data_IF_518573147533
#
_entry.id   IF_518573147533
#
_cell.length_a   1.000
_cell.length_b   1.000
_cell.length_c   1.000
_cell.angle_alpha   90.00
_cell.angle_beta   90.00
_cell.angle_gamma   90.00
#
_symmetry.space_group_name_H-M   'P 1'
#
loop_
_entity.id
_entity.type
_entity.pdbx_description
1 polymer ?
#
# COMPACT_ATOMS: atom_id res chain seq x y z
N UNK A 1 18.55 15.79 17.91
CA UNK A 1 18.56 14.35 16.83
C UNK A 1 18.31 13.42 17.29
N UNK A 2 17.48 12.55 17.11
CA UNK A 2 17.30 10.93 17.99
C UNK A 2 18.93 10.42 17.21
N UNK A 3 19.74 9.90 18.57
CA UNK A 3 21.17 9.60 18.77
C UNK A 3 20.80 8.40 19.43
N UNK A 4 20.03 8.43 20.57
CA UNK A 4 19.90 7.08 21.46
C UNK A 4 19.59 5.95 20.85
N UNK A 5 20.16 4.94 21.18
CA UNK A 5 19.74 3.10 20.59
C UNK A 5 19.49 2.80 21.67
N UNK A 6 18.17 2.27 21.21
CA UNK A 6 17.68 1.61 22.41
C UNK A 6 18.33 -0.17 22.33
N UNK A 7 18.98 -0.22 23.17
CA UNK A 7 19.62 -1.30 24.02
C UNK A 7 18.83 -3.17 23.42
N UNK A 8 17.35 -3.01 22.99
CA UNK A 8 16.94 -4.42 22.66
C UNK A 8 16.07 -4.26 21.20
N UNK A 9 15.61 -2.96 20.91
CA UNK A 9 15.26 -3.39 19.53
C UNK A 9 15.75 -1.98 18.79
N UNK A 10 17.23 -1.75 18.85
CA UNK A 10 18.09 -0.73 17.74
C UNK A 10 17.25 0.59 17.30
N UNK A 11 15.54 0.74 17.99
CA UNK A 11 15.28 2.03 17.88
C UNK A 11 16.07 3.14 17.98
N UNK A 12 16.17 4.08 17.43
CA UNK A 12 15.97 5.76 17.61
C UNK A 12 15.81 6.73 18.56
N UNK A 13 16.01 6.74 19.38
CA UNK A 13 15.26 7.52 20.61
C UNK A 13 15.67 8.94 20.74
N UNK A 14 15.02 10.39 21.21
CA UNK A 14 15.54 11.41 21.69
C UNK A 14 15.71 11.65 23.04
N UNK A 15 16.99 11.58 23.32
CA UNK A 15 17.32 11.84 24.94
C UNK A 15 16.27 12.10 25.70
N UNK A 16 15.11 13.32 25.52
CA UNK A 16 14.40 13.82 26.23
C UNK A 16 13.16 12.65 26.17
N UNK A 17 12.87 11.60 25.77
CA UNK A 17 12.26 10.36 26.05
C UNK A 17 12.72 8.92 27.16
N UNK A 18 13.87 9.51 28.11
CA UNK A 18 13.94 8.91 28.88
C UNK A 18 12.61 8.74 30.11
N UNK A 19 12.04 7.83 30.58
CA UNK A 19 11.33 7.99 31.85
C UNK A 19 12.49 8.21 33.18
N UNK A 20 11.34 8.46 33.49
CA UNK A 20 12.24 8.27 35.59
C UNK A 20 12.41 7.70 36.15
N UNK A 21 12.89 5.85 35.42
CA UNK A 21 13.79 5.06 35.21
C UNK A 21 15.03 5.08 34.53
N UNK A 22 15.27 6.05 33.96
CA UNK A 22 16.49 6.16 32.65
C UNK A 22 16.57 4.90 31.88
N UNK A 23 15.07 4.94 31.52
CA UNK A 23 14.75 3.87 30.44
C UNK A 23 13.73 4.37 29.20
N UNK A 24 14.62 3.86 27.96
CA UNK A 24 13.11 4.18 26.87
C UNK A 24 12.28 2.56 26.42
N UNK A 25 11.29 3.07 27.27
CA UNK A 25 10.07 1.82 27.15
C UNK A 25 9.17 1.93 25.79
N UNK A 26 9.20 3.33 24.69
CA UNK A 26 8.34 3.32 24.05
C UNK A 26 8.35 2.84 22.94
N UNK A 27 9.86 1.99 22.65
CA UNK A 27 9.95 1.45 21.03
C UNK A 27 9.22 0.08 21.45
N UNK A 28 9.92 -1.07 22.40
CA UNK A 28 9.82 -2.31 23.16
C UNK A 28 9.54 -2.92 24.06
N UNK A 29 8.99 -1.45 25.08
CA UNK A 29 8.68 -1.70 26.45
C UNK A 29 9.66 -2.15 27.22
N UNK A 30 10.71 -1.49 27.30
CA UNK A 30 11.89 -2.78 27.65
C UNK A 30 12.27 -4.04 27.28
N UNK A 31 11.81 -4.00 26.23
CA UNK A 31 12.40 -5.18 25.84
C UNK A 31 11.06 -6.80 26.10
N UNK A 32 10.10 -6.33 25.89
CA UNK A 32 8.86 -7.11 26.28
C UNK A 32 7.95 -7.46 24.91
N UNK A 33 8.36 -6.04 24.02
CA UNK A 33 7.56 -6.40 22.98
C UNK A 33 8.90 -6.41 21.78
N UNK A 34 8.71 -7.53 20.91
CA UNK A 34 9.60 -8.08 20.23
C UNK A 34 9.04 -7.77 18.35
N UNK A 35 9.18 -6.86 17.73
CA UNK A 35 8.63 -6.69 16.46
C UNK A 35 9.63 -6.91 15.52
N UNK A 36 8.80 -7.94 14.12
CA UNK A 36 10.11 -8.52 13.63
C UNK A 36 10.72 -7.22 12.69
N UNK A 37 11.58 -7.19 12.14
CA UNK A 37 12.82 -6.72 11.69
C UNK A 37 11.81 -6.03 10.29
N UNK A 38 11.35 -4.93 10.19
CA UNK A 38 11.00 -4.50 8.62
C UNK A 38 12.23 -4.63 7.64
N UNK A 39 11.35 -5.36 6.47
CA UNK A 39 11.83 -5.44 5.20
C UNK A 39 12.57 -4.55 4.99
N UNK A 40 13.85 -5.10 3.89
CA UNK A 40 14.46 -3.57 3.07
C UNK A 40 13.41 -3.04 2.23
N UNK A 41 13.55 -1.32 1.77
CA UNK A 41 12.76 -0.95 1.19
C UNK A 41 13.49 -1.36 -0.39
N UNK A 42 12.44 -1.64 -1.44
CA UNK A 42 13.25 -1.62 -3.00
C UNK A 42 14.48 -0.06 -2.99
N UNK A 43 15.13 -0.39 -3.53
CA UNK A 43 16.20 0.52 -3.92
C UNK A 43 15.25 1.52 -5.00
N UNK A 44 14.44 0.99 -5.63
CA UNK A 44 13.49 2.04 -6.94
C UNK A 44 12.93 2.93 -5.71
N UNK A 45 12.54 2.71 -5.14
CA UNK A 45 11.23 3.51 -3.77
C UNK A 45 12.30 4.22 -3.52
N UNK A 46 13.87 3.29 -2.24
CA UNK A 46 14.40 4.90 -1.86
C UNK A 46 14.78 6.02 -2.60
N UNK A 47 15.35 5.20 -4.26
CA UNK A 47 15.89 6.34 -4.65
C UNK A 47 14.76 7.45 -5.23
N UNK A 48 13.53 6.93 -5.59
CA UNK A 48 12.49 7.98 -5.93
C UNK A 48 12.08 8.49 -4.50
N UNK A 49 11.84 7.97 -3.45
CA UNK A 49 11.64 9.23 -2.19
C UNK A 49 13.23 9.87 -1.77
N UNK A 50 14.30 9.60 -2.19
CA UNK A 50 15.37 10.67 -1.42
C UNK A 50 16.35 11.67 -2.53
N UNK A 51 16.23 10.92 -3.69
CA UNK A 51 16.48 11.80 -5.06
C UNK A 51 16.31 13.02 -5.43
N UNK A 52 17.05 13.78 -5.64
CA UNK A 52 16.78 14.49 -6.62
C UNK A 52 16.40 14.83 -7.84
N UNK A 53 16.67 13.87 -8.18
CA UNK A 53 16.51 13.77 -10.23
C UNK A 53 14.86 14.00 -10.46
N UNK A 54 14.67 14.16 -12.23
CA UNK A 54 13.39 14.64 -12.42
C UNK A 54 12.46 13.84 -12.39
N UNK A 55 12.91 12.09 -12.33
CA UNK A 55 11.88 11.12 -11.94
C UNK A 55 11.40 10.97 -10.22
N UNK A 56 12.44 11.78 -9.62
CA UNK A 56 12.46 11.49 -8.62
C UNK A 56 11.37 12.49 -7.53
N UNK A 57 12.01 13.68 -8.37
CA UNK A 57 10.62 15.09 -8.22
C UNK A 57 9.44 14.59 -8.75
N UNK A 58 9.14 14.41 -9.96
CA UNK A 58 8.06 13.94 -10.66
C UNK A 58 7.49 12.94 -9.44
N UNK A 59 7.73 11.68 -8.88
CA UNK A 59 7.07 10.80 -8.22
C UNK A 59 7.03 11.45 -6.94
N UNK A 60 7.19 12.25 -6.20
CA UNK A 60 7.35 12.92 -4.73
C UNK A 60 6.11 13.96 -5.29
N UNK A 61 6.23 14.73 -6.51
CA UNK A 61 5.05 15.68 -6.48
C UNK A 61 4.12 14.95 -6.83
N UNK A 62 3.77 13.58 -7.13
CA UNK A 62 2.71 13.16 -7.56
C UNK A 62 2.36 11.81 -6.61
N UNK A 63 2.74 11.50 -5.69
CA UNK A 63 3.30 10.08 -5.39
C UNK A 63 1.57 9.83 -5.01
N UNK A 64 0.63 10.14 -4.73
CA UNK A 64 -0.43 9.82 -4.43
C UNK A 64 -1.73 9.39 -5.81
N UNK A 65 -1.12 10.04 -7.00
CA UNK A 65 -1.64 9.23 -8.19
C UNK A 65 -0.61 8.14 -8.78
N UNK A 66 0.60 7.79 -8.65
CA UNK A 66 1.21 6.75 -8.76
C UNK A 66 0.67 5.98 -7.86
N UNK A 67 1.00 5.83 -6.62
CA UNK A 67 -0.09 4.88 -5.62
C UNK A 67 -1.66 5.03 -5.77
N UNK A 68 -2.50 5.66 -6.75
CA UNK A 68 -3.73 5.32 -6.69
C UNK A 68 -3.72 4.20 -8.01
N UNK A 69 -2.70 4.68 -9.26
CA UNK A 69 -2.53 3.96 -10.11
C UNK A 69 -2.40 2.81 -10.61
N UNK A 70 -1.47 2.09 -9.04
CA UNK A 70 -0.78 1.07 -8.45
C UNK A 70 -1.85 0.39 -7.73
N UNK A 71 -3.06 0.70 -6.90
CA UNK A 71 -3.63 -0.06 -6.51
C UNK A 71 -4.44 -0.92 -6.72
N UNK A 72 -4.60 -1.94 -5.55
CA UNK A 72 -5.38 -3.24 -6.20
C UNK A 72 -6.86 -2.84 -5.89
N UNK A 73 -7.57 -1.76 -4.98
CA UNK A 73 -8.61 -1.58 -4.74
C UNK A 73 -9.00 0.01 -4.56
N UNK A 74 -10.08 0.23 -4.87
CA UNK A 74 -10.19 1.60 -4.75
C UNK A 74 -10.95 2.21 -2.78
N UNK A 75 -10.91 2.86 -2.41
CA UNK A 75 -11.66 2.95 -1.35
C UNK A 75 -12.59 3.98 -0.99
N UNK A 76 -13.72 3.56 -0.76
CA UNK A 76 -15.21 3.95 -0.23
C UNK A 76 -15.45 4.34 0.81
N UNK A 77 -15.85 5.47 0.83
CA UNK A 77 -16.46 6.32 2.30
C UNK A 77 -17.20 7.79 1.99
N UNK A 78 -18.13 7.42 3.20
CA UNK A 78 -18.95 8.86 3.30
C UNK A 78 -18.01 9.87 3.73
N UNK A 79 -17.44 10.69 2.71
CA UNK A 79 -16.86 12.42 3.25
C UNK A 79 -17.70 13.40 3.89
N UNK A 80 -17.36 14.05 4.83
CA UNK A 80 -17.66 15.63 5.03
C UNK A 80 -16.48 16.52 5.32
N UNK A 81 -16.52 17.02 4.33
CA UNK A 81 -16.08 18.09 5.47
C UNK A 81 -15.85 18.64 6.85
N UNK A 82 -15.10 19.00 7.59
CA UNK A 82 -15.17 19.04 8.63
C UNK A 82 -15.90 21.04 8.59
N UNK A 83 -16.86 21.62 9.39
CA UNK A 83 -16.89 22.94 9.43
C UNK A 83 -15.78 23.33 9.73
N UNK A 84 -15.24 25.18 9.16
CA UNK A 84 -14.40 26.07 9.72
C UNK A 84 -13.25 26.06 8.71
N UNK A 85 -12.10 26.87 8.93
CA UNK A 85 -10.87 27.19 8.15
C UNK A 85 -9.91 26.33 9.03
N UNK A 86 -9.41 24.97 8.57
CA UNK A 86 -8.87 24.72 9.42
C UNK A 86 -7.69 23.95 8.29
N UNK A 87 -6.39 23.13 8.91
CA UNK A 87 -6.07 22.18 7.83
C UNK A 87 -6.67 21.46 7.22
N UNK A 88 -6.39 21.18 5.84
CA UNK A 88 -7.24 20.22 4.86
C UNK A 88 -7.14 18.84 5.56
N UNK A 89 -8.92 18.25 5.72
CA UNK A 89 -8.88 17.45 6.12
C UNK A 89 -10.49 16.87 6.04
N UNK A 90 -10.55 15.25 5.53
CA UNK A 90 -11.94 14.97 5.47
C UNK A 90 -12.22 14.41 6.73
N UNK A 91 -13.78 14.17 7.06
CA UNK A 91 -14.53 13.40 8.27
C UNK A 91 -14.80 12.08 7.36
N UNK A 92 -14.74 11.15 7.93
CA UNK A 92 -15.44 10.09 7.28
C UNK A 92 -16.97 9.48 8.57
N UNK A 93 -17.50 9.49 8.05
CA UNK A 93 -18.79 8.59 9.24
C UNK A 93 -19.15 7.45 8.56
N UNK A 94 -19.40 6.24 9.55
CA UNK A 94 -19.32 5.26 9.39
C UNK A 94 -18.53 4.31 9.07
N UNK A 95 -18.61 4.05 7.97
CA UNK A 95 -17.72 2.11 7.74
C UNK A 95 -16.83 2.52 6.35
N UNK A 96 -15.89 2.24 6.34
CA UNK A 96 -14.76 2.15 5.21
C UNK A 96 -14.84 1.02 4.58
N UNK A 97 -15.19 1.00 3.34
CA UNK A 97 -14.98 0.08 2.35
C UNK A 97 -14.20 0.14 0.77
N UNK A 98 -13.11 -1.10 1.42
CA UNK A 98 -12.56 -1.54 0.19
C UNK A 98 -13.45 -2.07 -0.85
N UNK A 99 -13.25 -1.03 -2.30
CA UNK A 99 -14.57 -1.42 -3.10
C UNK A 99 -13.71 -2.07 -4.49
N UNK A 100 -13.29 -3.47 -4.41
CA UNK A 100 -12.58 -4.55 -5.53
C UNK A 100 -13.45 -4.67 -6.79
N UNK A 101 -13.54 -4.59 -7.80
CA UNK A 101 -14.12 -4.68 -9.16
C UNK A 101 -13.90 -6.67 -9.12
N UNK A 102 -15.04 -7.30 -9.84
CA UNK A 102 -14.84 -8.49 -10.34
C UNK A 102 -13.17 -8.92 -11.15
N UNK A 103 -12.93 -9.91 -11.34
CA UNK A 103 -11.70 -10.29 -12.63
C UNK A 103 -11.91 -9.63 -13.30
N UNK A 104 -12.70 -9.85 -14.36
CA UNK A 104 -13.08 -9.14 -15.75
C UNK A 104 -14.43 -8.47 -15.62
N UNK A 105 -13.70 -7.58 -16.30
CA UNK A 105 -14.91 -6.44 -16.57
C UNK A 105 -15.84 -6.48 -17.37
N UNK A 106 -17.34 -6.07 -17.54
CA UNK A 106 -18.54 -6.38 -18.03
C UNK A 106 -18.20 -5.09 -19.15
N UNK A 107 -18.26 -5.60 -20.85
CA UNK A 107 -17.86 -4.57 -21.55
C UNK A 107 -18.38 -3.08 -21.55
N UNK A 108 -19.08 -2.72 -20.66
CA UNK A 108 -19.65 -1.40 -20.22
C UNK A 108 -18.89 -0.67 -19.28
N UNK A 109 -17.68 -1.19 -18.66
CA UNK A 109 -16.86 -0.57 -17.91
C UNK A 109 -15.12 -0.83 -17.97
N UNK A 110 -14.10 -0.05 -17.92
CA UNK A 110 -13.12 -0.05 -18.62
C UNK A 110 -11.90 -0.78 -17.09
N UNK A 111 -11.48 -1.38 -17.30
CA UNK A 111 -10.60 -2.52 -16.54
C UNK A 111 -9.74 -1.57 -15.43
N UNK A 112 -9.59 -1.63 -14.46
CA UNK A 112 -9.09 -1.04 -13.56
C UNK A 112 -8.39 -1.74 -12.29
N UNK A 113 -7.72 -1.26 -11.52
CA UNK A 113 -6.97 -1.41 -10.58
C UNK A 113 -6.70 -2.81 -10.29
N UNK A 114 -7.08 -4.22 -9.38
CA UNK A 114 -6.35 -5.06 -9.83
C UNK A 114 -6.14 -6.11 -10.92
N UNK A 115 -7.41 -5.35 -11.68
CA UNK A 115 -7.41 -6.27 -13.19
C UNK A 115 -6.71 -5.85 -13.97
N UNK A 116 -5.30 -4.51 -14.19
CA UNK A 116 -4.82 -4.53 -14.84
C UNK A 116 -3.52 -5.24 -14.52
N UNK A 117 -3.19 -6.07 -13.65
CA UNK A 117 -2.14 -6.51 -13.37
C UNK A 117 -2.70 -8.31 -14.33
N UNK A 118 -3.58 -8.49 -14.88
CA UNK A 118 -4.09 -9.26 -15.86
C UNK A 118 -3.41 -9.26 -17.36
N UNK A 119 -2.99 -8.02 -17.67
CA UNK A 119 -3.01 -7.46 -18.80
C UNK A 119 -1.88 -7.41 -18.81
N UNK A 120 -0.69 -7.47 -20.08
CA UNK A 120 0.46 -6.85 -20.15
C UNK A 120 0.86 -5.51 -19.75
N UNK A 121 2.54 -6.08 -19.23
CA UNK A 121 2.96 -4.90 -18.73
C UNK A 121 2.59 -3.16 -19.80
N UNK A 122 2.59 -2.92 -20.95
CA UNK A 122 2.52 -2.01 -21.44
C UNK A 122 1.54 -1.58 -21.53
N UNK A 123 0.33 -2.44 -21.70
CA UNK A 123 -1.37 -2.16 -22.27
C UNK A 123 -1.84 -2.10 -20.70
N UNK A 124 -1.25 -2.10 -19.69
CA UNK A 124 -1.25 -1.87 -18.65
C UNK A 124 -0.76 -0.43 -17.93
N UNK A 125 0.00 -0.64 -18.34
CA UNK A 125 1.07 1.02 -18.47
C UNK A 125 0.34 2.39 -19.00
N UNK A 126 0.10 1.88 -19.87
CA UNK A 126 -0.87 2.59 -20.81
C UNK A 126 -2.16 3.31 -20.70
N UNK A 127 -2.86 2.45 -19.92
CA UNK A 127 -4.17 2.72 -19.29
C UNK A 127 -4.11 3.36 -17.98
N UNK A 128 -2.91 3.41 -17.01
CA UNK A 128 -2.88 3.75 -15.86
C UNK A 128 -2.70 5.23 -16.16
N UNK A 129 -1.69 5.36 -17.44
CA UNK A 129 -1.49 7.05 -18.09
C UNK A 129 -2.69 7.37 -18.60
N UNK A 130 -3.44 6.99 -19.09
CA UNK A 130 -4.73 7.81 -19.27
C UNK A 130 -5.18 8.44 -18.17
N UNK A 131 -5.62 8.11 -17.35
CA UNK A 131 -6.00 8.85 -16.15
C UNK A 131 -4.92 9.60 -15.41
N UNK A 132 -3.99 9.14 -15.22
CA UNK A 132 -2.94 9.83 -14.81
C UNK A 132 -1.37 10.35 -15.36
N UNK A 133 -2.21 11.72 -16.13
CA UNK A 133 -1.03 12.47 -17.57
C UNK A 133 -0.29 13.45 -16.61
N UNK A 134 -0.13 13.75 -15.43
CA UNK A 134 1.15 14.02 -14.67
C UNK A 134 2.00 12.97 -14.35
N UNK A 135 1.71 11.85 -14.40
CA UNK A 135 2.91 10.79 -14.01
C UNK A 135 4.17 10.47 -15.72
N UNK A 136 4.97 10.05 -14.96
CA UNK A 136 5.81 9.60 -15.98
C UNK A 136 5.91 8.44 -16.55
N UNK A 137 5.75 7.92 -17.60
CA UNK A 137 5.85 6.86 -18.51
C UNK A 137 7.10 6.09 -17.74
N UNK A 138 8.21 6.16 -17.99
CA UNK A 138 9.19 5.80 -17.23
C UNK A 138 9.57 5.30 -15.38
N UNK A 139 8.67 5.76 -15.56
CA UNK A 139 8.59 5.78 -13.58
C UNK A 139 7.44 4.97 -13.54
N UNK A 140 6.33 4.80 -13.97
CA UNK A 140 5.17 3.86 -14.27
C UNK A 140 5.45 2.42 -14.51
N UNK A 141 6.13 2.42 -15.56
CA UNK A 141 7.14 1.07 -16.15
C UNK A 141 7.50 0.62 -14.58
N UNK A 142 8.68 1.27 -14.45
CA UNK A 142 9.80 1.08 -13.26
C UNK A 142 9.13 0.02 -12.10
N UNK A 143 8.19 1.39 -11.45
CA UNK A 143 7.19 0.74 -10.79
C UNK A 143 6.12 -0.48 -10.98
N UNK A 144 5.23 -0.43 -11.73
CA UNK A 144 4.99 -1.46 -12.25
C UNK A 144 5.57 -2.70 -12.01
N UNK A 145 6.49 -2.91 -12.84
CA UNK A 145 7.44 -4.24 -13.04
C UNK A 145 7.95 -5.01 -11.74
N UNK A 146 8.35 -3.86 -10.77
CA UNK A 146 8.68 -3.97 -9.38
C UNK A 146 7.60 -4.75 -8.63
N UNK A 147 6.23 -3.76 -8.75
CA UNK A 147 4.80 -4.36 -7.84
C UNK A 147 4.32 -5.86 -8.47
N UNK A 148 4.68 -6.19 -9.69
CA UNK A 148 4.39 -7.49 -10.36
C UNK A 148 5.53 -8.58 -9.94
N UNK A 149 6.60 -7.85 -9.22
CA UNK A 149 8.02 -9.28 -8.84
C UNK A 149 8.00 -9.27 -7.44
N UNK A 150 7.06 -8.05 -6.54
CA UNK A 150 7.08 -7.93 -5.01
C UNK A 150 5.56 -8.19 -4.62
N UNK A 151 4.63 -8.15 -5.09
CA UNK A 151 3.21 -8.17 -4.50
C UNK A 151 2.52 -9.22 -5.06
N UNK A 152 2.31 -10.14 -3.84
CA UNK A 152 1.53 -11.40 -4.00
C UNK A 152 0.03 -11.51 -4.64
N UNK A 153 -0.25 -10.02 -3.96
CA UNK A 153 -1.91 -10.14 -5.59
C UNK A 153 -1.28 -10.14 -6.67
N UNK A 154 -0.72 -9.16 -6.52
CA UNK A 154 -0.33 -8.96 -8.45
C UNK A 154 -0.24 -10.46 -9.26
N UNK A 155 0.29 -11.31 -8.56
CA UNK A 155 1.08 -13.25 -8.59
C UNK A 155 -0.73 -13.52 -8.52
N UNK A 156 -1.02 -13.33 -7.87
CA UNK A 156 -2.62 -13.86 -7.42
C UNK A 156 -3.77 -13.59 -8.30
N UNK A 157 -3.77 -12.42 -8.93
CA UNK A 157 -4.70 -12.07 -9.82
C UNK A 157 -4.31 -13.00 -11.30
N UNK A 158 -2.93 -12.82 -11.65
CA UNK A 158 -2.72 -13.41 -12.70
C UNK A 158 -2.72 -15.07 -12.93
N UNK A 159 -2.74 -15.91 -11.13
CA UNK A 159 -3.09 -17.18 -11.36
C UNK A 159 -4.41 -17.58 -11.50
N UNK A 160 -5.22 -16.74 -11.02
CA UNK A 160 -6.57 -16.43 -10.89
C UNK A 160 -7.30 -16.82 -12.42
N UNK A 161 -6.30 -15.48 -12.98
CA UNK A 161 -6.81 -15.59 -14.92
C UNK A 161 -6.37 -16.72 -15.30
N UNK A 162 -5.08 -17.32 -15.11
CA UNK A 162 -4.76 -18.37 -16.05
C UNK A 162 -5.59 -20.27 -15.74
N UNK A 163 -6.65 -20.21 -14.25
CA UNK A 163 -7.29 -20.44 -13.55
C UNK A 163 -8.60 -20.78 -14.68
N UNK A 164 -8.86 -19.92 -14.50
CA UNK A 164 -10.25 -19.30 -15.43
C UNK A 164 -9.79 -19.84 -16.95
N UNK A 165 -8.92 -19.25 -17.89
CA UNK A 165 -9.00 -20.02 -18.81
C UNK A 165 -8.91 -21.11 -19.32
N UNK A 166 -8.14 -21.82 -18.32
CA UNK A 166 -7.56 -23.39 -18.24
C UNK A 166 -8.73 -23.61 -18.00
N UNK A 167 -9.99 -23.61 -17.38
CA UNK A 167 -11.09 -24.38 -16.41
C UNK A 167 -12.38 -23.02 -16.28
N UNK A 168 -12.86 -22.74 -17.43
CA UNK A 168 -14.17 -21.90 -17.87
C UNK A 168 -15.43 -22.26 -16.73
N UNK A 169 -16.00 -23.74 -16.30
CA UNK A 169 -16.76 -23.78 -15.17
C UNK A 169 -16.09 -24.00 -13.93
N UNK A 170 -15.12 -23.62 -13.96
CA UNK A 170 -14.47 -23.25 -12.10
C UNK A 170 -14.99 -22.55 -11.86
N UNK A 171 -15.43 -21.98 -10.37
CA UNK A 171 -16.44 -20.65 -9.81
C UNK A 171 -14.89 -20.45 -8.86
N UNK A 172 -14.12 -19.41 -8.71
CA UNK A 172 -12.61 -18.70 -8.59
C UNK A 172 -13.15 -17.78 -7.85
N UNK A 173 -12.49 -17.66 -6.17
CA UNK A 173 -12.86 -16.65 -5.43
C UNK A 173 -11.50 -16.41 -5.06
N UNK A 174 -11.39 -15.22 -4.68
CA UNK A 174 -9.69 -14.48 -3.54
C UNK A 174 -10.36 -13.84 -2.83
N UNK A 175 -9.90 -14.91 -1.81
CA UNK A 175 -10.43 -14.87 -0.42
C UNK A 175 -9.71 -13.83 0.36
N UNK A 176 -9.27 -12.56 0.64
CA UNK A 176 -8.28 -12.13 1.80
C UNK A 176 -8.76 -12.46 3.23
N UNK A 177 -8.22 -13.14 3.82
CA UNK A 177 -8.65 -13.50 5.06
C UNK A 177 -7.58 -13.05 5.43
N UNK A 178 -7.53 -12.71 6.83
CA UNK A 178 -6.65 -12.83 8.15
C UNK A 178 -7.19 -13.08 8.74
N UNK A 179 -6.98 -14.10 9.17
CA UNK A 179 -6.96 -15.33 10.52
C UNK A 179 -8.73 -15.11 10.92
N UNK A 180 -9.04 -16.81 10.37
CA UNK A 180 -10.97 -16.50 10.60
C UNK A 180 -11.11 -16.39 12.36
N UNK A 181 -9.92 -16.09 13.60
CA UNK A 181 -10.46 -16.76 14.36
C UNK A 181 -10.06 -15.34 15.33
N UNK A 182 -9.70 -14.53 14.76
CA UNK A 182 -9.07 -12.81 15.49
C UNK A 182 -10.16 -11.80 14.75
N UNK A 183 -10.69 -11.36 15.80
CA UNK A 183 -11.11 -10.60 15.68
C UNK A 183 -10.57 -8.73 15.72
N UNK A 184 -10.51 -8.60 14.76
CA UNK A 184 -9.60 -6.97 14.71
C UNK A 184 -10.31 -5.70 15.14
N UNK A 185 -11.83 -6.05 15.92
CA UNK A 185 -12.26 -5.06 16.82
C UNK A 185 -12.24 -5.33 18.00
N UNK A 186 -11.08 -6.31 18.76
CA UNK A 186 -10.70 -6.39 19.91
C UNK A 186 -9.20 -6.87 19.99
N UNK A 187 -8.91 -5.93 21.15
CA UNK A 187 -7.33 -5.74 21.27
C UNK A 187 -6.58 -7.01 21.27
N UNK A 188 -6.20 -7.56 20.28
CA UNK A 188 -5.43 -8.65 20.16
C UNK A 188 -4.21 -7.97 20.48
N UNK A 189 -3.47 -9.07 21.51
CA UNK A 189 -1.99 -8.58 22.61
C UNK A 189 -0.89 -8.24 21.04
N UNK A 190 -0.13 -7.80 21.25
CA UNK A 190 1.23 -8.29 20.40
C UNK A 190 1.85 -9.15 20.53
N UNK A 191 2.24 -10.33 19.56
CA UNK A 191 2.75 -11.03 20.14
C UNK A 191 4.29 -10.58 19.11
#
# INVERSE_FOLDING_TARGET
MMTEICNFCQALDWRNELNSSNKYTKCCHDGKVRLPNLAETPDLLKELLTNNSLKARNYQQHIREYNAALAFASMGAEGKAPPGNGPYCFRIHGQIYHRIAPLYSDERFKPGYGQLYIFDASEANSRRLENNPSCLSSVMEKLDALFRTINPYAESYLQMHQLIQSNPTVNVKMIFMEHPDLDMRRYNAPT
#
